data_IF_207309018146
#
_entry.id   IF_207309018146
#
_cell.length_a   1.000
_cell.length_b   1.000
_cell.length_c   1.000
_cell.angle_alpha   90.00
_cell.angle_beta   90.00
_cell.angle_gamma   90.00
#
_symmetry.space_group_name_H-M   'P 1'
#
loop_
_entity.id
_entity.type
_entity.pdbx_description
1 polymer ?
#
# COMPACT_ATOMS: atom_id res chain seq x y z
N UNK A 1 9.20 2.89 -19.17
CA UNK A 1 9.35 1.49 -18.94
C UNK A 1 7.91 0.85 -17.83
N UNK A 2 7.22 0.23 -18.38
CA UNK A 2 6.13 -0.20 -17.85
C UNK A 2 5.69 -1.76 -18.27
N UNK A 3 6.61 -2.28 -18.35
CA UNK A 3 6.96 -3.86 -18.28
C UNK A 3 6.45 -4.31 -17.24
N UNK A 4 5.78 -5.96 -17.71
CA UNK A 4 5.11 -6.77 -16.70
C UNK A 4 5.72 -7.69 -15.98
N UNK A 5 6.49 -8.35 -14.97
CA UNK A 5 7.59 -9.33 -14.76
C UNK A 5 6.36 -10.30 -14.84
N UNK A 6 7.40 -11.44 -15.84
CA UNK A 6 6.71 -13.06 -15.63
C UNK A 6 7.38 -13.57 -14.53
N UNK A 7 6.67 -14.27 -13.88
CA UNK A 7 7.18 -14.71 -12.86
C UNK A 7 6.84 -16.43 -12.79
N UNK A 8 5.93 -16.80 -13.83
CA UNK A 8 5.79 -18.18 -13.88
C UNK A 8 7.35 -18.92 -14.84
N UNK A 9 7.77 -17.81 -15.67
CA UNK A 9 8.81 -17.76 -16.62
C UNK A 9 10.40 -17.61 -15.49
N UNK A 10 10.28 -17.65 -14.12
CA UNK A 10 11.49 -17.46 -13.17
C UNK A 10 10.89 -17.73 -11.72
N UNK A 11 10.31 -19.13 -11.77
CA UNK A 11 9.86 -19.87 -10.55
C UNK A 11 10.87 -19.90 -9.47
N UNK A 12 12.31 -19.78 -9.58
CA UNK A 12 13.28 -19.81 -8.58
C UNK A 12 13.99 -18.26 -7.76
N UNK A 13 12.74 -17.50 -8.72
CA UNK A 13 13.67 -15.92 -8.34
C UNK A 13 14.88 -15.72 -8.66
N UNK A 14 15.15 -16.11 -9.68
CA UNK A 14 16.46 -15.48 -10.30
C UNK A 14 16.83 -14.27 -10.98
N UNK A 15 15.55 -13.78 -11.34
CA UNK A 15 15.20 -12.10 -12.23
C UNK A 15 14.69 -11.39 -11.11
N UNK A 16 13.39 -12.02 -10.84
CA UNK A 16 12.75 -11.28 -9.57
C UNK A 16 12.83 -12.04 -8.33
N UNK A 17 13.54 -11.57 -6.98
CA UNK A 17 13.70 -12.26 -6.19
C UNK A 17 12.22 -12.67 -5.63
N UNK A 18 12.51 -13.56 -5.07
CA UNK A 18 10.97 -14.34 -4.24
C UNK A 18 10.38 -13.57 -2.86
N UNK A 19 11.47 -12.55 -2.42
CA UNK A 19 11.33 -11.88 -1.37
C UNK A 19 11.41 -10.32 -1.44
N UNK A 20 11.23 -9.98 -2.81
CA UNK A 20 11.39 -8.85 -2.97
C UNK A 20 9.48 -8.23 -3.02
N UNK A 21 9.78 -6.79 -2.91
CA UNK A 21 8.67 -5.87 -2.39
C UNK A 21 7.73 -5.90 -3.19
N UNK A 22 7.51 -6.13 -4.81
CA UNK A 22 7.21 -5.91 -5.74
C UNK A 22 6.36 -7.60 -6.42
N UNK A 23 7.33 -8.29 -5.48
CA UNK A 23 6.70 -9.74 -6.10
C UNK A 23 5.96 -10.45 -4.64
N UNK A 24 6.57 -9.84 -3.39
CA UNK A 24 5.55 -10.13 -2.45
C UNK A 24 4.23 -9.24 -2.01
N UNK A 25 4.38 -8.04 -2.57
CA UNK A 25 3.14 -7.48 -2.80
C UNK A 25 2.33 -7.56 -3.60
N UNK A 26 2.81 -8.24 -4.73
CA UNK A 26 1.29 -8.83 -5.89
C UNK A 26 2.39 -9.87 -6.27
N UNK A 27 2.27 -11.10 -5.88
CA UNK A 27 2.52 -12.55 -6.93
C UNK A 27 2.08 -12.46 -8.36
N UNK A 28 1.07 -12.33 -8.72
CA UNK A 28 0.37 -12.21 -10.19
C UNK A 28 0.08 -13.58 -10.44
N UNK A 29 -1.01 -13.79 -9.17
CA UNK A 29 -1.65 -14.81 -9.61
C UNK A 29 -3.09 -14.73 -9.56
N UNK A 30 -3.71 -16.06 -9.94
CA UNK A 30 -5.32 -15.54 -9.80
C UNK A 30 -6.21 -15.41 -8.47
N UNK A 31 -5.26 -15.88 -7.60
CA UNK A 31 -5.87 -16.04 -6.16
C UNK A 31 -5.40 -14.38 -5.41
N UNK A 32 -4.35 -13.95 -6.02
CA UNK A 32 -4.35 -12.52 -5.56
C UNK A 32 -4.81 -11.59 -6.56
N UNK A 33 -5.80 -11.52 -7.63
CA UNK A 33 -5.68 -10.36 -8.41
C UNK A 33 -6.81 -9.41 -7.80
N UNK A 34 -7.93 -10.04 -6.84
CA UNK A 34 -8.58 -9.15 -6.23
C UNK A 34 -7.90 -8.42 -5.05
N UNK A 35 -6.92 -8.92 -4.83
CA UNK A 35 -6.14 -7.76 -3.50
C UNK A 35 -5.83 -6.31 -4.56
N UNK A 36 -5.24 -6.19 -5.35
CA UNK A 36 -4.82 -5.00 -6.05
C UNK A 36 -5.60 -3.50 -5.48
N UNK A 37 -4.12 -2.93 -4.76
CA UNK A 37 -4.77 -1.62 -4.21
C UNK A 37 -4.14 -0.51 -5.51
N UNK A 38 -5.21 0.95 -5.17
CA UNK A 38 -4.44 2.19 -5.53
C UNK A 38 -3.88 2.95 -4.53
N UNK A 39 -2.74 2.95 -4.75
CA UNK A 39 -1.25 3.79 -4.15
C UNK A 39 -1.29 4.96 -4.45
N UNK A 40 -1.66 6.09 -3.92
CA UNK A 40 -1.78 7.62 -3.71
C UNK A 40 -0.85 8.14 -2.73
N UNK A 41 0.34 7.44 -2.42
CA UNK A 41 1.22 8.21 -1.53
C UNK A 41 2.10 9.47 -2.01
N UNK A 42 2.59 9.98 -0.54
CA UNK A 42 3.67 11.12 -0.80
C UNK A 42 4.95 11.16 -0.16
N UNK A 43 6.15 11.48 -0.62
CA UNK A 43 7.15 11.54 0.37
C UNK A 43 7.31 12.65 0.95
N UNK A 44 7.73 12.40 2.25
CA UNK A 44 7.70 13.80 3.05
C UNK A 44 9.18 13.90 3.66
N UNK A 45 9.19 15.10 4.20
CA UNK A 45 11.12 15.55 4.78
C UNK A 45 10.36 16.66 6.00
N UNK A 46 11.11 16.60 7.01
CA UNK A 46 10.85 17.05 7.88
C UNK A 46 11.68 17.58 8.63
N UNK A 47 13.33 17.62 8.40
CA UNK A 47 14.23 17.58 9.14
C UNK A 47 15.25 16.93 8.84
N UNK A 48 15.57 16.93 10.31
CA UNK A 48 16.22 15.88 11.41
C UNK A 48 15.73 15.57 12.34
N UNK A 49 15.43 14.17 12.87
CA UNK A 49 15.13 13.54 13.70
C UNK A 49 16.07 13.91 15.50
N UNK A 50 16.07 13.44 16.43
CA UNK A 50 16.40 13.91 17.90
C UNK A 50 17.67 12.80 17.69
N UNK A 51 17.57 12.24 16.47
CA UNK A 51 19.68 11.35 16.36
C UNK A 51 20.36 12.10 15.55
N UNK A 52 19.98 13.05 15.12
CA UNK A 52 20.95 13.23 13.73
C UNK A 52 20.32 13.21 12.35
N UNK A 53 19.82 12.15 12.38
CA UNK A 53 19.30 11.38 11.29
C UNK A 53 18.22 12.46 10.62
N UNK A 54 18.41 12.16 9.08
CA UNK A 54 17.32 13.06 7.80
C UNK A 54 16.06 11.52 8.14
N UNK A 55 14.89 12.72 8.78
CA UNK A 55 13.28 12.84 8.97
C UNK A 55 12.58 12.40 7.53
N UNK A 56 12.42 11.69 7.15
CA UNK A 56 12.21 11.82 5.57
C UNK A 56 11.78 10.34 5.60
N UNK A 57 10.55 10.04 4.52
CA UNK A 57 9.68 8.78 3.92
C UNK A 57 8.66 9.32 3.09
N UNK A 58 7.59 8.14 3.38
CA UNK A 58 6.98 7.86 2.32
C UNK A 58 5.22 8.83 3.59
N UNK A 59 4.44 8.90 3.48
CA UNK A 59 3.04 8.98 3.58
C UNK A 59 2.25 8.09 2.86
N UNK A 60 2.48 6.86 2.94
CA UNK A 60 1.52 6.04 2.49
C UNK A 60 0.21 6.27 2.55
N UNK A 61 -0.43 6.44 1.18
CA UNK A 61 -2.19 6.63 1.00
C UNK A 61 -2.43 5.26 0.24
N UNK A 62 -3.57 4.14 0.43
CA UNK A 62 -3.79 3.36 -0.68
C UNK A 62 -5.42 3.25 -0.41
N UNK A 63 -6.04 3.26 -1.27
CA UNK A 63 -8.02 3.02 -1.78
C UNK A 63 -7.84 2.12 -2.08
N UNK A 64 -9.39 1.08 -1.45
CA UNK A 64 -9.44 -0.09 -1.88
C UNK A 64 -11.23 -0.33 -1.61
N UNK A 65 -11.87 -1.10 -1.82
CA UNK A 65 -13.16 -1.49 -1.91
C UNK A 65 -13.08 -1.94 -0.66
N UNK A 66 -12.17 -3.52 -0.23
CA UNK A 66 -12.36 -3.53 1.45
C UNK A 66 -10.72 -4.22 2.07
N UNK A 67 -10.53 -3.44 3.21
CA UNK A 67 -9.49 -3.65 3.56
C UNK A 67 -8.89 -4.89 4.12
N UNK A 68 -9.73 -5.74 4.38
CA UNK A 68 -9.93 -7.02 4.57
C UNK A 68 -9.11 -7.92 3.09
N UNK A 69 -9.73 -7.47 2.15
CA UNK A 69 -9.09 -8.44 0.98
C UNK A 69 -8.03 -7.57 0.31
N UNK A 70 -7.44 -6.75 0.45
CA UNK A 70 -6.75 -5.91 -0.23
C UNK A 70 -5.32 -5.85 0.52
N UNK A 71 -5.53 -4.33 1.64
CA UNK A 71 -4.36 -3.86 1.71
C UNK A 71 -4.05 -5.03 3.32
N UNK A 72 -5.32 -4.94 4.31
CA UNK A 72 -4.50 -6.61 5.10
C UNK A 72 -3.21 -7.66 4.37
N UNK A 73 -4.10 -8.41 3.37
CA UNK A 73 -3.42 -9.60 2.86
C UNK A 73 -2.08 -9.05 1.92
N UNK A 74 -1.88 -8.35 1.58
CA UNK A 74 -0.68 -7.48 0.98
C UNK A 74 0.38 -6.99 1.72
N UNK A 75 -0.05 -6.75 3.42
CA UNK A 75 1.01 -6.23 4.12
C UNK A 75 1.49 -7.68 4.70
N UNK A 76 0.47 -7.97 5.17
CA UNK A 76 0.40 -9.63 5.67
C UNK A 76 1.94 -10.72 5.18
N UNK A 77 1.75 -10.21 3.92
CA UNK A 77 2.94 -10.97 2.51
C UNK A 77 4.22 -10.21 3.18
N UNK A 78 3.62 -8.51 2.94
CA UNK A 78 5.32 -8.14 3.22
C UNK A 78 5.59 -8.10 4.53
N UNK A 79 5.26 -8.83 5.93
CA UNK A 79 5.79 -9.26 7.04
C UNK A 79 7.08 -9.71 6.71
N UNK A 80 8.09 -9.60 7.02
CA UNK A 80 9.61 -9.38 7.24
C UNK A 80 10.38 -9.31 6.05
N UNK A 81 9.87 -8.55 5.03
CA UNK A 81 10.80 -8.59 3.86
C UNK A 81 11.74 -7.56 3.92
N UNK A 82 12.97 -7.65 3.01
CA UNK A 82 13.87 -6.96 3.29
C UNK A 82 14.07 -5.65 3.44
N UNK A 83 13.50 -4.73 2.63
CA UNK A 83 12.84 -3.79 2.98
C UNK A 83 12.63 -2.76 3.98
N UNK A 84 12.20 -3.81 5.18
CA UNK A 84 11.46 -3.61 6.60
C UNK A 84 13.26 -3.01 7.28
N UNK A 85 14.63 -3.07 6.74
CA UNK A 85 15.81 -2.73 7.19
C UNK A 85 15.55 -1.65 7.31
N UNK A 86 15.24 -0.91 6.45
CA UNK A 86 15.51 0.38 5.47
C UNK A 86 14.37 1.34 6.54
N UNK A 87 12.87 0.85 6.53
CA UNK A 87 11.83 1.51 6.75
C UNK A 87 11.08 1.54 8.14
N UNK A 88 10.87 2.26 8.59
CA UNK A 88 9.71 2.06 10.25
C UNK A 88 8.87 2.68 10.22
N UNK A 89 7.60 1.91 10.30
CA UNK A 89 6.11 2.80 10.30
C UNK A 89 5.43 3.19 11.37
N UNK A 90 5.96 4.68 11.78
CA UNK A 90 5.79 5.55 12.46
C UNK A 90 4.51 5.95 12.88
N UNK A 91 3.73 6.11 12.15
CA UNK A 91 1.67 5.96 12.38
C UNK A 91 1.30 5.74 11.00
N UNK A 92 -0.20 6.50 11.65
CA UNK A 92 -1.14 6.19 10.49
C UNK A 92 -2.55 5.65 11.00
N UNK A 93 -3.62 4.86 10.04
CA UNK A 93 -4.42 4.32 10.18
C UNK A 93 -5.12 3.98 9.09
N UNK A 94 -6.33 3.66 9.56
CA UNK A 94 -7.81 2.87 8.57
C UNK A 94 -8.59 3.87 8.99
N UNK A 95 -9.04 4.28 7.73
CA UNK A 95 -10.24 5.16 7.86
C UNK A 95 -11.35 5.19 6.93
N UNK A 96 -12.69 5.69 6.69
CA UNK A 96 -13.57 4.93 5.48
C UNK A 96 -13.88 6.28 4.68
N UNK A 97 -13.16 6.48 3.34
CA UNK A 97 -13.49 7.35 2.83
C UNK A 97 -14.80 7.31 2.13
N UNK A 98 -15.92 8.80 2.72
CA UNK A 98 -16.66 8.86 2.71
C UNK A 98 -17.12 9.28 1.22
N UNK A 99 -18.72 8.26 1.02
CA UNK A 99 -18.81 8.95 -0.76
C UNK A 99 -19.51 10.71 -0.62
N UNK A 100 -19.11 10.81 -2.22
CA UNK A 100 -19.16 12.03 -2.81
C UNK A 100 -20.39 12.53 -2.15
N UNK A 101 -21.09 13.88 -1.96
CA UNK A 101 -22.25 14.47 -2.25
C UNK A 101 -23.24 14.05 -3.30
N UNK A 102 -24.73 13.61 -3.39
CA UNK A 102 -24.95 13.66 -4.65
C UNK A 102 -25.89 14.54 -4.93
N UNK A 103 -25.97 15.49 -4.21
CA UNK A 103 -27.01 16.60 -4.53
C UNK A 103 -26.90 18.01 -4.54
N UNK A 104 -27.19 18.89 -5.25
CA UNK A 104 -26.23 20.08 -4.84
C UNK A 104 -27.46 20.67 -3.70
N UNK A 105 -26.80 21.06 -2.05
CA UNK A 105 -27.17 21.65 -1.00
C UNK A 105 -26.83 20.75 0.55
N UNK A 106 -26.34 19.44 -0.56
CA UNK A 106 -26.35 18.10 0.75
C UNK A 106 -24.65 18.39 1.20
N UNK A 107 -24.42 17.19 2.17
CA UNK A 107 -23.05 17.86 2.66
C UNK A 107 -22.52 16.10 3.16
N UNK A 108 -21.47 15.98 3.16
CA UNK A 108 -20.67 14.96 3.57
C UNK A 108 -20.66 14.39 4.77
N UNK A 109 -21.30 12.82 4.50
CA UNK A 109 -21.59 11.97 5.78
C UNK A 109 -22.77 11.86 6.04
N UNK A 110 -23.96 12.45 5.09
CA UNK A 110 -25.31 12.55 5.30
C UNK A 110 -26.02 11.38 4.90
N UNK A 111 -25.25 10.27 4.72
CA UNK A 111 -26.26 9.01 4.55
C UNK A 111 -25.60 8.20 5.60
N UNK A 112 -24.62 8.69 6.29
CA UNK A 112 -24.34 7.85 7.70
C UNK A 112 -24.51 7.26 8.69
N UNK A 113 -26.11 8.01 8.89
CA UNK A 113 -26.80 8.20 10.25
C UNK A 113 -28.13 8.20 10.12
N UNK A 114 -28.75 7.79 8.53
CA UNK A 114 -29.96 7.44 8.55
C UNK A 114 -30.07 5.94 8.00
#
# INVERSE_FOLDING_TARGET
ETDVPDYAADPDGDLTPLDAHIRLANPRTPETDDQRILRKGFSYSRGFDGNGHLDQGLAFVSFQRSLERQFLPVQARLAGEPLEEYLVPEGGGFYFALPGVAEAGGHLGEGLFV
#
